data_IF_139659272797
#
_entry.id   IF_139659272797
#
_cell.length_a   1.000
_cell.length_b   1.000
_cell.length_c   1.000
_cell.angle_alpha   90.00
_cell.angle_beta   90.00
_cell.angle_gamma   90.00
#
_symmetry.space_group_name_H-M   'P 1'
#
loop_
_entity.id
_entity.type
_entity.pdbx_description
1 polymer ?
#
# COMPACT_ATOMS: atom_id res chain seq x y z
N UNK A 1 -0.41 3.04 5.40
CA UNK A 1 -1.05 2.92 3.99
C UNK A 1 -1.13 4.25 3.13
N UNK A 2 -1.41 4.71 1.91
CA UNK A 2 -1.50 5.87 1.48
C UNK A 2 -3.00 6.08 0.29
N UNK A 3 -3.52 7.10 0.21
CA UNK A 3 -4.22 7.64 -0.80
C UNK A 3 -5.86 6.80 0.21
N UNK A 4 -6.79 6.95 -1.03
CA UNK A 4 -7.70 6.37 -0.17
C UNK A 4 -8.12 5.44 0.29
N UNK A 5 -7.58 4.73 0.84
CA UNK A 5 -7.46 3.69 1.76
C UNK A 5 -6.82 4.07 3.25
N UNK A 6 -6.35 5.21 3.07
CA UNK A 6 -6.02 6.40 4.05
C UNK A 6 -7.21 6.92 4.10
N UNK A 7 -7.74 7.79 3.12
CA UNK A 7 -9.38 7.99 3.89
C UNK A 7 -10.00 7.50 4.02
N UNK A 8 -9.92 5.84 4.08
CA UNK A 8 -11.23 5.25 4.71
C UNK A 8 -10.97 5.51 6.25
N UNK A 9 -9.90 5.50 7.14
CA UNK A 9 -9.71 6.03 7.98
C UNK A 9 -10.50 7.08 8.97
N UNK A 10 -9.95 8.15 8.02
CA UNK A 10 -10.34 9.21 8.24
C UNK A 10 -12.29 9.11 8.05
N UNK A 11 -12.59 8.66 7.05
CA UNK A 11 -14.20 8.52 6.60
C UNK A 11 -15.42 7.59 7.96
N UNK A 12 -14.36 6.49 8.44
CA UNK A 12 -14.41 5.59 9.83
C UNK A 12 -14.19 6.60 11.23
N UNK A 13 -12.96 7.26 11.13
CA UNK A 13 -13.08 8.35 12.36
C UNK A 13 -14.60 9.20 12.52
N UNK A 14 -14.67 9.31 11.58
CA UNK A 14 -15.87 10.66 11.21
C UNK A 14 -17.21 10.34 11.72
N UNK A 15 -17.46 8.81 11.55
CA UNK A 15 -18.61 8.31 11.71
C UNK A 15 -18.85 7.50 13.22
N UNK A 16 -17.68 7.39 13.57
CA UNK A 16 -17.68 6.67 15.02
C UNK A 16 -17.88 8.32 15.69
N UNK A 17 -17.06 9.29 15.27
CA UNK A 17 -17.25 10.94 16.11
C UNK A 17 -18.88 11.07 16.03
N UNK A 18 -19.53 11.26 14.80
CA UNK A 18 -21.04 11.18 14.83
C UNK A 18 -22.09 10.19 15.38
N UNK A 19 -21.35 9.28 15.84
CA UNK A 19 -22.25 8.32 16.56
C UNK A 19 -21.84 8.35 18.18
N UNK A 20 -20.98 9.06 18.48
CA UNK A 20 -20.19 9.50 20.14
C UNK A 20 -19.66 8.88 20.66
N UNK A 21 -18.80 7.80 19.91
CA UNK A 21 -17.28 7.49 20.46
C UNK A 21 -16.32 8.16 21.16
N UNK A 22 -15.83 7.86 22.04
CA UNK A 22 -14.75 8.77 22.88
C UNK A 22 -13.12 8.20 22.10
N UNK A 23 -12.26 9.32 21.84
CA UNK A 23 -11.38 8.90 21.10
C UNK A 23 -10.24 7.72 21.21
N UNK A 24 -10.70 7.03 22.64
CA UNK A 24 -9.28 6.28 22.73
C UNK A 24 -10.04 4.98 22.44
N UNK A 25 -11.64 5.02 22.12
CA UNK A 25 -12.17 3.75 21.34
C UNK A 25 -12.32 3.73 19.83
N UNK A 26 -11.87 5.24 18.92
CA UNK A 26 -11.92 5.61 17.79
C UNK A 26 -10.44 4.75 17.56
N UNK A 27 -9.34 5.20 18.22
CA UNK A 27 -8.04 4.89 18.19
C UNK A 27 -7.71 3.15 18.10
N UNK A 28 -8.91 2.25 19.16
CA UNK A 28 -8.21 1.25 18.93
C UNK A 28 -9.95 0.22 18.06
N UNK A 29 -10.25 1.24 17.45
CA UNK A 29 -10.90 0.38 16.51
C UNK A 29 -9.99 0.71 14.50
N UNK A 30 -9.76 1.70 14.58
CA UNK A 30 -8.54 2.09 13.54
C UNK A 30 -7.18 1.40 13.68
N UNK A 31 -7.11 0.97 14.81
CA UNK A 31 -5.90 0.27 15.01
C UNK A 31 -6.00 -1.45 14.69
N UNK A 32 -7.21 -1.54 15.22
CA UNK A 32 -8.07 -2.81 14.43
C UNK A 32 -8.00 -3.18 13.18
N UNK A 33 -8.65 -2.07 12.32
CA UNK A 33 -9.05 -2.03 11.42
C UNK A 33 -8.07 -2.21 10.44
N UNK A 34 -6.39 -1.43 10.63
CA UNK A 34 -5.41 -1.56 9.92
C UNK A 34 -4.63 -2.67 10.08
N UNK A 35 -4.75 -4.00 11.03
CA UNK A 35 -4.08 -4.92 10.87
C UNK A 35 -5.03 -5.93 9.84
N UNK A 36 -5.59 -5.59 8.94
CA UNK A 36 -6.49 -6.21 8.62
C UNK A 36 -6.68 -5.10 6.92
N UNK A 37 -6.15 -4.47 6.64
CA UNK A 37 -6.08 -3.34 5.77
C UNK A 37 -4.55 -3.66 4.84
N UNK A 38 -5.03 -3.82 3.41
CA UNK A 38 -3.42 -3.69 2.69
C UNK A 38 -4.09 -3.30 1.30
N UNK A 39 -2.57 -2.77 0.63
CA UNK A 39 -2.96 -2.74 -1.06
C UNK A 39 -1.49 -3.57 -1.48
N UNK A 40 -2.20 -3.41 -2.60
CA UNK A 40 -1.16 -3.64 -3.67
C UNK A 40 -0.79 -2.89 -4.87
N UNK A 41 0.04 -2.59 -5.37
CA UNK A 41 0.15 -1.07 -6.39
C UNK A 41 1.10 -2.01 -7.58
N UNK A 42 0.25 -1.94 -9.14
CA UNK A 42 1.07 -1.82 -10.24
C UNK A 42 1.49 -0.32 -10.36
N UNK A 43 3.01 -0.86 -11.06
CA UNK A 43 3.78 0.57 -11.83
C UNK A 43 4.49 -0.31 -12.57
N UNK A 44 4.30 1.26 -13.87
CA UNK A 44 5.26 1.25 -14.98
C UNK A 44 6.65 0.87 -14.51
N UNK A 45 7.71 1.08 -13.82
CA UNK A 45 8.79 1.09 -13.40
C UNK A 45 9.32 1.33 -11.83
N UNK A 46 10.24 0.81 -11.51
CA UNK A 46 10.73 1.80 -10.00
C UNK A 46 11.78 2.88 -9.55
N UNK A 47 11.93 3.50 -11.08
CA UNK A 47 12.74 4.51 -10.84
C UNK A 47 12.66 5.67 -9.77
N UNK A 48 11.03 6.14 -9.78
CA UNK A 48 10.97 7.30 -8.83
C UNK A 48 10.37 6.57 -7.82
N UNK A 49 10.29 5.70 -7.23
CA UNK A 49 10.09 5.08 -5.95
C UNK A 49 11.31 5.04 -5.35
N UNK A 50 12.40 4.55 -6.35
CA UNK A 50 14.09 4.20 -5.99
C UNK A 50 14.43 5.74 -5.58
N UNK A 51 14.38 6.52 -6.60
CA UNK A 51 15.33 7.74 -6.57
C UNK A 51 14.63 8.94 -5.24
N UNK A 52 13.20 8.16 -5.24
CA UNK A 52 12.66 8.81 -3.82
C UNK A 52 12.99 8.39 -2.61
N UNK A 53 13.62 7.07 -2.24
CA UNK A 53 13.91 5.95 -1.35
C UNK A 53 12.31 5.67 -0.64
N UNK A 54 11.47 5.96 -1.29
CA UNK A 54 9.95 5.39 -1.00
C UNK A 54 9.50 3.46 -1.13
N UNK A 55 10.24 3.18 -1.65
CA UNK A 55 10.70 1.64 -1.74
C UNK A 55 11.69 0.73 -1.17
N UNK A 56 11.66 -0.29 -0.20
CA UNK A 56 12.45 -0.96 0.03
C UNK A 56 12.95 -2.22 -0.34
N UNK A 57 14.17 -2.79 -0.40
CA UNK A 57 14.44 -4.35 -1.07
C UNK A 57 14.51 -3.97 -2.63
N UNK A 58 14.36 -3.17 -3.34
CA UNK A 58 13.95 -2.81 -4.68
C UNK A 58 15.04 -2.59 -5.64
N UNK A 59 16.39 -3.31 -4.49
CA UNK A 59 18.06 -2.76 -5.33
C UNK A 59 18.40 -4.31 -6.08
N UNK A 60 17.43 -5.45 -5.49
CA UNK A 60 17.76 -6.81 -6.24
C UNK A 60 16.80 -6.35 -7.75
N UNK A 61 15.97 -5.95 -7.91
CA UNK A 61 15.35 -5.70 -9.03
C UNK A 61 15.99 -5.34 -10.33
N UNK A 62 16.75 -4.08 -9.69
CA UNK A 62 17.30 -3.20 -10.98
C UNK A 62 17.94 -3.73 -12.11
N UNK A 63 18.36 -4.72 -12.26
CA UNK A 63 18.80 -5.19 -13.37
C UNK A 63 17.63 -6.21 -14.36
N UNK A 64 16.90 -6.63 -13.30
CA UNK A 64 16.02 -7.97 -13.47
C UNK A 64 14.88 -7.42 -13.85
N UNK A 65 14.11 -6.17 -13.93
CA UNK A 65 13.04 -5.65 -14.40
C UNK A 65 12.64 -5.05 -15.94
N UNK A 66 13.60 -5.52 -16.87
CA UNK A 66 13.46 -5.23 -17.96
C UNK A 66 12.08 -5.98 -18.73
N UNK A 67 11.46 -4.99 -19.54
CA UNK A 67 10.35 -5.28 -19.90
C UNK A 67 9.21 -6.44 -18.76
N UNK A 68 9.41 -6.04 -17.73
CA UNK A 68 8.30 -6.59 -16.36
C UNK A 68 7.72 -5.55 -15.84
N UNK A 69 6.40 -5.83 -15.50
CA UNK A 69 5.71 -4.67 -14.28
C UNK A 69 6.07 -5.11 -13.42
N UNK A 70 6.35 -4.33 -12.13
CA UNK A 70 6.73 -4.25 -10.81
C UNK A 70 5.26 -4.59 -10.16
N UNK A 71 4.63 -5.99 -9.27
CA UNK A 71 3.77 -5.67 -8.42
C UNK A 71 4.19 -5.64 -7.21
N UNK A 72 3.63 -4.46 -6.46
CA UNK A 72 4.48 -4.43 -4.69
C UNK A 72 3.24 -4.04 -4.28
N UNK A 73 3.28 -4.30 -2.94
CA UNK A 73 2.52 -4.23 -1.64
C UNK A 73 2.84 -3.11 -0.64
N UNK A 74 1.78 -2.97 -0.03
CA UNK A 74 2.17 -2.18 1.72
C UNK A 74 2.82 -3.20 2.48
N UNK A 75 3.61 -3.00 3.72
CA UNK A 75 3.62 -4.28 4.75
C UNK A 75 4.37 -3.19 5.93
N UNK A 76 4.14 -2.96 6.97
CA UNK A 76 4.44 -1.89 8.33
C UNK A 76 4.60 -0.76 7.49
N UNK A 77 3.74 -0.25 6.79
CA UNK A 77 3.61 1.07 6.40
C UNK A 77 5.06 1.55 5.18
N UNK A 78 5.72 0.30 4.73
CA UNK A 78 6.93 0.67 3.61
C UNK A 78 5.96 -0.45 2.28
N UNK A 79 6.83 0.04 1.55
CA UNK A 79 6.54 -0.13 -0.13
C UNK A 79 7.72 -1.06 -0.41
N UNK A 80 7.21 -2.48 -0.33
CA UNK A 80 7.93 -3.62 -0.80
C UNK A 80 7.81 -3.95 -2.31
N UNK A 81 8.50 -5.02 -2.73
CA UNK A 81 8.28 -5.93 -4.01
C UNK A 81 7.91 -6.86 -3.48
N UNK A 82 6.58 -7.25 -3.90
CA UNK A 82 5.96 -8.78 -4.41
C UNK A 82 6.26 -9.63 -5.53
N UNK A 83 5.77 -9.48 -6.78
CA UNK A 83 6.05 -10.34 -7.70
C UNK A 83 6.69 -9.04 -9.07
N UNK A 84 6.85 -9.74 -9.95
CA UNK A 84 7.52 -9.19 -11.39
C UNK A 84 6.42 -9.88 -12.57
N UNK A 85 5.84 -9.23 -13.47
CA UNK A 85 4.77 -9.75 -14.34
C UNK A 85 5.20 -9.19 -15.69
N UNK A 86 4.97 -9.54 -16.90
CA UNK A 86 5.18 -9.15 -17.99
C UNK A 86 4.59 -7.99 -18.63
N UNK A 87 3.22 -8.53 -18.20
CA UNK A 87 1.94 -7.39 -18.89
C UNK A 87 0.64 -6.75 -17.03
N UNK A 88 0.21 -5.73 -18.20
CA UNK A 88 -1.04 -5.20 -17.00
C UNK A 88 -1.79 -6.17 -16.59
N UNK A 89 -2.61 -6.88 -17.65
CA UNK A 89 -3.29 -7.72 -17.49
C UNK A 89 -3.13 -8.77 -16.51
N UNK A 90 -2.20 -9.38 -16.88
CA UNK A 90 -1.74 -10.41 -15.58
C UNK A 90 -1.26 -9.82 -14.20
N UNK A 91 -0.61 -8.93 -14.13
CA UNK A 91 -0.74 -7.90 -12.86
C UNK A 91 -1.77 -7.78 -12.19
N UNK A 92 -3.15 -7.61 -12.92
CA UNK A 92 -4.40 -7.13 -12.40
C UNK A 92 -4.89 -8.66 -11.64
N UNK A 93 -4.34 -9.78 -12.49
CA UNK A 93 -5.19 -11.14 -11.94
C UNK A 93 -4.05 -11.79 -11.13
N UNK A 94 -2.82 -11.58 -10.84
CA UNK A 94 -2.06 -12.20 -9.59
C UNK A 94 -3.09 -11.56 -8.17
#
# INVERSE_FOLDING_TARGET
LAAMIEGCYVLRAIEMVEEGYEPQQIIDDLTNMREHTGAYLIVDDLKNLQKSGRITGAQAWVGTLLKMKPVLKFEDGKIIPEEKVRTKKRAIQT
#
